data_IF_407486877266
#
_entry.id   IF_407486877266
#
_cell.length_a   1.000
_cell.length_b   1.000
_cell.length_c   1.000
_cell.angle_alpha   90.00
_cell.angle_beta   90.00
_cell.angle_gamma   90.00
#
_symmetry.space_group_name_H-M   'P 1'
#
loop_
_entity.id
_entity.type
_entity.pdbx_description
1 polymer ?
#
# COMPACT_ATOMS: atom_id res chain seq x y z
N UNK A 1 5.00 21.73 7.79
CA UNK A 1 4.45 22.32 6.67
C UNK A 1 3.82 24.32 6.81
N UNK A 2 3.84 24.14 8.03
CA UNK A 2 3.77 26.17 8.73
C UNK A 2 4.61 26.49 9.01
N UNK A 3 6.07 26.62 8.54
CA UNK A 3 6.99 27.39 8.84
C UNK A 3 7.37 27.98 7.64
N UNK A 4 7.06 29.29 7.36
CA UNK A 4 7.56 29.81 6.25
C UNK A 4 8.98 30.09 5.02
N UNK A 5 9.49 29.11 5.73
CA UNK A 5 10.80 28.72 5.16
C UNK A 5 10.40 27.31 4.53
N UNK A 6 9.79 26.84 4.83
CA UNK A 6 9.40 24.81 4.58
C UNK A 6 8.91 25.53 2.71
N UNK A 7 9.78 25.05 1.83
CA UNK A 7 9.36 24.40 0.89
C UNK A 7 9.74 22.98 0.31
N UNK A 8 7.92 22.52 -0.01
CA UNK A 8 7.70 21.34 -0.44
C UNK A 8 8.23 20.75 -1.80
N UNK A 9 8.55 21.90 -2.44
CA UNK A 9 9.89 21.53 -3.67
C UNK A 9 11.11 21.20 -3.60
N UNK A 10 11.42 21.28 -2.21
CA UNK A 10 13.21 20.88 -2.02
C UNK A 10 12.92 19.77 -1.37
N UNK A 11 14.34 18.51 -2.10
CA UNK A 11 14.49 17.51 -1.44
C UNK A 11 14.88 17.34 -0.24
N UNK A 12 14.16 17.52 1.22
CA UNK A 12 14.19 17.27 2.56
C UNK A 12 15.60 16.50 2.85
N UNK A 13 16.51 16.89 3.90
CA UNK A 13 17.56 15.97 4.54
C UNK A 13 16.96 15.29 5.71
N UNK A 14 16.91 14.32 5.97
CA UNK A 14 16.56 13.64 7.05
C UNK A 14 17.68 12.95 7.80
N UNK A 15 17.19 12.80 9.07
CA UNK A 15 18.41 11.92 10.12
C UNK A 15 17.36 12.02 10.99
N UNK A 16 17.81 10.16 11.77
CA UNK A 16 17.32 9.99 12.49
C UNK A 16 17.73 9.89 14.05
N UNK A 17 17.25 10.30 14.99
CA UNK A 17 18.37 10.65 15.67
C UNK A 17 18.55 9.33 17.09
N UNK A 18 19.71 9.13 17.21
CA UNK A 18 19.75 7.45 17.65
C UNK A 18 20.22 6.17 17.15
N UNK A 19 20.42 6.69 15.84
CA UNK A 19 20.77 5.27 14.92
C UNK A 19 22.86 5.46 15.08
N UNK A 20 23.81 4.34 15.54
CA UNK A 20 24.87 4.02 14.70
C UNK A 20 25.42 3.57 13.65
N UNK A 21 24.40 3.52 12.69
CA UNK A 21 24.43 2.73 11.40
C UNK A 21 23.56 3.88 10.55
N UNK A 22 24.66 4.73 10.01
CA UNK A 22 23.93 5.56 8.82
C UNK A 22 23.20 5.49 8.02
N UNK A 23 22.23 5.30 7.79
CA UNK A 23 21.28 5.23 6.55
C UNK A 23 21.59 6.26 5.33
N UNK A 24 21.72 5.39 4.25
CA UNK A 24 21.85 6.61 3.06
C UNK A 24 20.57 7.59 3.41
N UNK A 25 21.23 8.55 2.47
CA UNK A 25 19.84 10.13 2.67
C UNK A 25 18.95 9.75 1.87
N UNK A 26 18.65 8.71 0.91
CA UNK A 26 17.53 8.12 0.29
C UNK A 26 16.78 7.06 1.19
N UNK A 27 17.53 6.15 1.67
CA UNK A 27 17.08 5.49 2.65
C UNK A 27 16.39 6.19 3.62
N UNK A 28 16.55 7.17 4.77
CA UNK A 28 16.12 7.73 5.47
C UNK A 28 15.03 8.58 5.01
N UNK A 29 15.39 9.34 3.95
CA UNK A 29 14.12 9.22 3.32
C UNK A 29 12.78 8.72 2.91
N UNK A 30 13.01 7.67 2.45
CA UNK A 30 11.98 6.55 2.57
C UNK A 30 11.30 6.49 2.99
N UNK A 31 11.94 6.12 4.48
CA UNK A 31 11.62 5.39 6.09
C UNK A 31 10.97 6.65 6.36
N UNK A 32 11.38 8.32 6.54
CA UNK A 32 10.46 9.48 7.17
C UNK A 32 9.01 9.17 6.49
N UNK A 33 9.16 8.94 5.26
CA UNK A 33 7.95 8.70 4.49
C UNK A 33 6.69 7.64 4.82
N UNK A 34 7.46 6.63 5.24
CA UNK A 34 6.60 5.36 5.35
C UNK A 34 5.95 5.88 6.68
N UNK A 35 6.90 6.09 7.57
CA UNK A 35 6.29 6.63 8.95
C UNK A 35 5.32 7.41 9.02
N UNK A 36 5.76 8.67 8.30
CA UNK A 36 4.44 9.90 8.19
C UNK A 36 3.44 9.66 7.75
N UNK A 37 3.25 8.66 6.55
CA UNK A 37 2.16 8.19 6.33
C UNK A 37 0.79 7.39 6.64
N UNK A 38 1.94 6.27 7.65
CA UNK A 38 1.28 5.60 8.51
C UNK A 38 0.84 5.85 9.41
N UNK A 39 1.73 7.22 10.57
CA UNK A 39 0.52 7.73 11.43
C UNK A 39 -0.45 8.86 10.91
N UNK A 40 -0.15 9.16 9.68
CA UNK A 40 -1.43 10.03 8.83
C UNK A 40 -2.73 9.37 8.95
N UNK A 41 -2.74 7.98 8.88
CA UNK A 41 -3.51 7.06 8.36
C UNK A 41 -4.21 7.13 9.81
N UNK A 42 -3.87 7.37 10.83
CA UNK A 42 -4.18 6.87 12.32
C UNK A 42 -4.73 8.36 12.58
N UNK A 43 -4.29 9.32 11.67
CA UNK A 43 -4.91 10.86 12.59
C UNK A 43 -6.35 11.04 12.37
N UNK A 44 -6.87 12.08 13.00
CA UNK A 44 -7.97 12.69 12.89
C UNK A 44 -9.01 13.08 10.92
N UNK A 45 -8.17 12.80 10.30
CA UNK A 45 -8.39 13.17 8.93
C UNK A 45 -8.78 11.92 8.24
N UNK A 46 -8.58 10.91 8.66
CA UNK A 46 -9.26 9.42 8.03
C UNK A 46 -10.07 8.64 9.50
N UNK A 47 -11.42 8.24 9.00
CA UNK A 47 -12.30 6.91 9.33
C UNK A 47 -12.20 6.10 8.37
N UNK A 48 -12.72 4.81 9.57
CA UNK A 48 -13.10 3.64 8.87
C UNK A 48 -11.96 2.52 9.45
N UNK A 49 -11.72 1.71 8.37
CA UNK A 49 -11.19 0.14 8.43
C UNK A 49 -9.95 0.92 8.11
N UNK A 50 -8.77 0.18 8.60
CA UNK A 50 -7.44 0.04 8.05
C UNK A 50 -7.51 -0.31 7.07
N UNK A 51 -6.38 0.16 5.50
CA UNK A 51 -7.02 -0.03 4.27
C UNK A 51 -8.22 0.50 3.38
N UNK A 52 -9.19 0.98 4.30
CA UNK A 52 -10.44 1.52 3.11
C UNK A 52 -10.98 2.37 4.09
N UNK A 53 -10.26 3.31 4.37
CA UNK A 53 -9.98 5.00 4.79
C UNK A 53 -10.96 5.71 3.47
N UNK A 54 -12.16 6.58 4.42
CA UNK A 54 -12.99 7.57 4.04
C UNK A 54 -12.19 9.18 5.13
N UNK A 55 -12.64 10.00 4.47
CA UNK A 55 -12.17 11.41 5.10
C UNK A 55 -13.22 11.37 6.32
N UNK A 56 -12.82 11.96 7.55
CA UNK A 56 -13.57 12.15 8.28
C UNK A 56 -14.29 13.66 8.32
N UNK A 57 -15.54 13.25 9.24
CA UNK A 57 -16.27 14.67 9.22
C UNK A 57 -15.99 15.71 10.12
N UNK A 58 -14.37 16.50 10.56
CA UNK A 58 -14.27 17.30 11.47
C UNK A 58 -13.91 18.49 10.82
N UNK A 59 -15.21 19.69 11.45
CA UNK A 59 -15.23 20.83 11.08
C UNK A 59 -13.72 21.81 11.39
N UNK A 60 -13.27 21.02 12.79
CA UNK A 60 -12.45 21.50 13.39
C UNK A 60 -10.58 21.40 12.77
N UNK A 61 -10.37 20.61 12.14
CA UNK A 61 -9.79 19.81 11.46
C UNK A 61 -9.58 20.61 9.89
N UNK A 62 -10.71 20.91 9.70
CA UNK A 62 -11.18 21.55 8.49
C UNK A 62 -10.21 22.84 8.58
N UNK A 63 -10.60 23.65 9.23
CA UNK A 63 -10.83 25.07 10.17
C UNK A 63 -8.96 25.27 10.13
N UNK A 64 -8.17 24.25 10.87
CA UNK A 64 -6.62 23.57 11.14
C UNK A 64 -6.38 23.76 10.35
N UNK A 65 -6.85 23.22 8.73
CA UNK A 65 -6.00 22.74 7.65
C UNK A 65 -5.40 21.60 7.80
N UNK A 66 -5.79 20.82 8.33
CA UNK A 66 -5.36 19.46 8.68
C UNK A 66 -5.47 18.54 7.33
N UNK A 67 -6.59 18.54 6.49
CA UNK A 67 -6.48 18.04 5.57
C UNK A 67 -5.78 18.30 4.20
N UNK A 68 -5.67 19.45 3.76
CA UNK A 68 -4.39 20.15 3.59
C UNK A 68 -2.93 20.09 4.04
N UNK A 69 -2.87 20.10 4.94
CA UNK A 69 -1.17 19.42 5.32
C UNK A 69 -1.15 17.90 4.81
N UNK A 70 -1.96 16.95 5.20
CA UNK A 70 -2.29 15.36 4.65
C UNK A 70 -2.32 15.04 3.13
N UNK A 71 -2.28 16.02 2.40
CA UNK A 71 -2.70 16.35 0.99
C UNK A 71 -0.79 16.70 1.10
N UNK A 72 -0.75 18.24 1.27
CA UNK A 72 0.56 17.94 1.36
C UNK A 72 1.69 17.02 1.40
N UNK A 73 1.54 16.17 2.47
CA UNK A 73 2.49 15.16 2.78
C UNK A 73 2.49 13.70 2.25
N UNK A 74 1.21 13.52 1.19
CA UNK A 74 1.00 12.63 0.73
C UNK A 74 1.64 13.12 -1.10
N UNK A 75 1.50 14.54 -1.22
CA UNK A 75 1.97 14.68 -3.04
C UNK A 75 4.21 14.91 -2.47
N UNK A 76 4.19 15.54 -1.15
CA UNK A 76 5.40 15.18 -0.59
C UNK A 76 6.23 13.76 -0.84
N UNK A 77 5.88 12.77 -0.37
CA UNK A 77 6.03 11.35 -0.46
C UNK A 77 6.54 11.24 -2.29
N UNK A 78 5.12 11.26 -2.60
CA UNK A 78 5.13 10.87 -3.95
C UNK A 78 6.06 11.66 -5.44
N UNK A 79 5.92 13.18 -5.07
CA UNK A 79 7.36 13.82 -5.49
C UNK A 79 8.37 13.54 -5.34
N UNK A 80 8.88 12.59 -4.16
CA UNK A 80 10.19 12.11 -4.04
C UNK A 80 11.04 10.86 -4.03
N UNK A 81 9.97 9.90 -4.65
CA UNK A 81 10.00 9.16 -5.18
C UNK A 81 9.47 7.92 -3.86
N UNK A 82 8.86 8.38 -2.82
CA UNK A 82 8.32 7.91 -1.48
C UNK A 82 6.77 6.93 -1.76
N UNK A 83 6.20 6.16 -0.38
CA UNK A 83 5.51 5.35 -0.88
C UNK A 83 3.79 6.68 -1.08
N UNK A 84 3.00 5.89 -1.57
CA UNK A 84 1.74 6.24 -1.57
C UNK A 84 0.84 6.19 -0.22
N UNK A 85 -0.08 6.60 -0.26
CA UNK A 85 -1.11 6.57 1.17
C UNK A 85 -1.63 5.36 1.42
N UNK A 86 -1.77 4.55 0.17
CA UNK A 86 -2.39 3.31 0.07
C UNK A 86 -3.11 2.46 0.95
N UNK A 87 -4.65 3.71 1.15
CA UNK A 87 -5.53 3.48 2.12
C UNK A 87 -6.79 4.25 2.25
N UNK A 88 -7.37 4.92 0.60
CA UNK A 88 -8.71 5.30 0.56
C UNK A 88 -8.98 4.00 0.08
N UNK A 89 -10.39 3.92 0.49
CA UNK A 89 -11.32 3.36 -0.08
C UNK A 89 -11.85 3.40 -1.61
N UNK A 90 -11.40 2.60 -2.62
CA UNK A 90 -11.79 2.62 -3.86
C UNK A 90 -12.54 3.02 -4.51
N UNK A 91 -14.00 2.85 -3.85
CA UNK A 91 -15.41 3.70 -4.67
C UNK A 91 -14.85 5.61 -4.11
N UNK A 92 -14.44 5.80 -3.11
CA UNK A 92 -14.05 7.22 -2.39
C UNK A 92 -13.36 7.60 -3.19
N UNK A 93 -11.72 7.27 -3.98
CA UNK A 93 -11.12 7.51 -4.65
C UNK A 93 -11.66 7.85 -6.44
N UNK A 94 -12.48 6.72 -6.72
CA UNK A 94 -13.26 6.82 -8.29
C UNK A 94 -14.15 8.28 -7.97
N UNK A 95 -14.51 8.11 -6.72
CA UNK A 95 -15.53 9.79 -6.83
C UNK A 95 -14.73 10.68 -6.85
N UNK A 96 -13.76 10.67 -6.15
CA UNK A 96 -13.00 11.68 -5.86
C UNK A 96 -12.42 12.29 -7.37
N UNK A 97 -12.41 11.21 -8.81
CA UNK A 97 -11.42 11.44 -9.70
C UNK A 97 -12.75 11.63 -10.77
N UNK A 98 -13.88 12.03 -10.15
CA UNK A 98 -15.20 11.98 -10.84
C UNK A 98 -15.84 10.95 -11.86
N UNK A 99 -15.00 9.89 -11.29
CA UNK A 99 -15.81 8.20 -12.11
C UNK A 99 -17.17 8.44 -11.70
N UNK A 100 -18.12 7.69 -12.21
CA UNK A 100 -19.07 7.38 -12.38
C UNK A 100 -19.59 6.12 -11.81
N UNK A 101 -18.78 5.67 -10.19
CA UNK A 101 -18.96 4.43 -9.66
C UNK A 101 -19.99 4.28 -9.18
N UNK A 102 -20.66 2.82 -9.46
CA UNK A 102 -22.05 2.19 -9.06
C UNK A 102 -21.64 1.64 -7.35
N UNK A 103 -22.64 2.60 -6.65
CA UNK A 103 -22.76 2.44 -5.35
C UNK A 103 -23.73 1.37 -4.52
N UNK A 104 -24.25 0.65 -5.61
CA UNK A 104 -25.17 -0.01 -5.72
C UNK A 104 -25.20 -1.22 -4.65
N UNK A 105 -24.12 -2.06 -4.87
CA UNK A 105 -23.88 -3.12 -4.15
C UNK A 105 -22.48 -2.90 -3.11
N UNK A 106 -22.38 -1.77 -2.59
CA UNK A 106 -21.82 -1.02 -1.62
C UNK A 106 -21.86 -1.58 -0.86
N UNK A 107 -21.08 -2.22 0.06
CA UNK A 107 -20.81 -2.30 1.43
C UNK A 107 -21.22 -1.55 2.66
N UNK A 108 -21.89 -1.57 3.15
CA UNK A 108 -22.82 -0.54 4.11
C UNK A 108 -21.79 -0.99 5.69
N UNK A 109 -21.55 -2.10 5.53
CA UNK A 109 -20.39 -1.94 7.21
C UNK A 109 -18.95 -1.33 6.94
N UNK A 110 -18.65 -0.59 5.78
CA UNK A 110 -17.84 0.00 5.92
C UNK A 110 -18.02 1.87 6.11
N UNK A 111 -19.04 2.21 6.44
CA UNK A 111 -19.82 3.17 6.41
C UNK A 111 -19.58 3.60 8.34
N UNK A 112 -18.40 4.40 8.84
CA UNK A 112 -18.32 4.55 9.87
C UNK A 112 -19.31 4.99 11.06
N UNK A 113 -20.35 6.07 10.67
CA UNK A 113 -21.68 6.74 10.72
C UNK A 113 -22.40 5.58 11.15
N UNK A 114 -22.83 4.95 12.68
CA UNK A 114 -23.82 4.42 12.94
C UNK A 114 -24.95 4.16 12.49
N UNK A 115 -25.88 5.65 12.63
CA UNK A 115 -27.11 6.18 12.21
C UNK A 115 -27.14 5.45 10.70
N UNK A 116 -26.44 6.01 9.86
CA UNK A 116 -26.29 5.80 8.44
C UNK A 116 -26.19 4.33 8.31
N UNK A 117 -25.63 3.44 9.07
CA UNK A 117 -25.27 2.12 8.58
C UNK A 117 -26.80 1.50 8.91
N UNK A 118 -27.27 1.67 10.27
CA UNK A 118 -28.79 1.68 10.18
C UNK A 118 -29.68 1.81 9.12
N UNK A 119 -29.38 2.92 9.15
CA UNK A 119 -30.19 3.58 7.66
C UNK A 119 -30.43 2.56 6.13
N UNK A 120 -28.82 2.30 5.78
CA UNK A 120 -28.83 1.43 4.87
C UNK A 120 -29.05 0.08 4.59
N UNK A 121 -29.34 -0.20 6.32
CA UNK A 121 -29.76 -1.64 6.45
C UNK A 121 -31.24 -1.79 6.32
N UNK A 122 -31.83 -0.81 6.80
CA UNK A 122 -33.11 -0.77 6.86
C UNK A 122 -33.82 -0.61 5.12
N UNK A 123 -32.74 -0.18 4.48
CA UNK A 123 -32.94 0.28 3.10
C UNK A 123 -32.94 -1.13 2.05
N UNK A 124 -31.51 -1.76 2.69
CA UNK A 124 -31.56 -3.14 2.02
C UNK A 124 -32.69 -4.18 2.25
N UNK A 125 -33.31 -3.86 3.10
CA UNK A 125 -34.32 -4.85 3.80
C UNK A 125 -35.68 -4.81 2.57
N UNK A 126 -35.85 -3.33 2.44
CA UNK A 126 -37.09 -3.15 1.58
C UNK A 126 -37.06 -3.43 0.47
N UNK A 127 -38.15 -3.47 -0.77
CA UNK A 127 -38.33 -4.29 -1.87
C UNK A 127 -38.89 -3.35 -2.76
N UNK A 128 -39.44 -2.34 -2.40
CA UNK A 128 -40.26 -1.10 -3.23
C UNK A 128 -39.65 0.47 -1.86
N UNK A 129 -39.76 1.18 -3.06
CA UNK A 129 -39.51 2.61 -2.47
C UNK A 129 -41.04 3.11 -1.34
N UNK A 130 -41.94 2.45 -2.08
CA UNK A 130 -43.05 3.04 -1.48
C UNK A 130 -43.12 2.44 0.24
N UNK A 131 -42.37 1.14 0.48
CA UNK A 131 -42.41 0.56 1.80
C UNK A 131 -41.60 1.54 2.84
N UNK A 132 -40.81 2.28 2.34
CA UNK A 132 -39.67 2.94 3.42
C UNK A 132 -40.40 3.70 4.48
N UNK A 133 -39.91 3.56 5.62
CA UNK A 133 -40.85 3.90 7.03
C UNK A 133 -40.54 5.97 7.12
N UNK A 134 -41.73 6.65 7.53
CA UNK A 134 -41.95 7.86 7.52
C UNK A 134 -40.18 8.21 8.01
N UNK A 135 -39.92 7.69 9.36
CA UNK A 135 -38.53 7.99 10.03
C UNK A 135 -37.19 8.01 8.49
N UNK A 136 -37.21 7.17 7.88
CA UNK A 136 -36.37 6.83 6.89
C UNK A 136 -36.46 7.92 5.93
N UNK A 137 -37.92 7.85 5.04
CA UNK A 137 -38.00 9.21 4.23
C UNK A 137 -37.65 10.84 4.87
N UNK A 138 -37.78 10.73 6.25
CA UNK A 138 -37.75 12.63 6.76
C UNK A 138 -35.77 12.38 6.53
N UNK A 139 -35.31 11.30 7.38
CA UNK A 139 -33.91 11.26 7.04
C UNK A 139 -33.37 11.16 5.65
N UNK A 140 -33.28 10.29 4.76
CA UNK A 140 -33.38 11.04 3.83
C UNK A 140 -33.36 12.26 3.04
N UNK A 141 -34.83 12.90 3.12
CA UNK A 141 -34.75 13.84 2.76
C UNK A 141 -33.59 14.75 3.66
N UNK A 142 -33.66 15.01 4.80
CA UNK A 142 -32.50 15.82 5.54
C UNK A 142 -31.18 15.10 4.68
N UNK A 143 -30.80 14.08 4.08
CA UNK A 143 -29.77 13.94 3.24
C UNK A 143 -29.60 15.02 2.36
N UNK A 144 -31.31 15.57 1.57
CA UNK A 144 -31.03 15.56 -0.09
C UNK A 144 -31.29 14.76 -0.68
N UNK A 145 -31.78 13.73 -0.46
CA UNK A 145 -32.05 12.86 -1.24
C UNK A 145 -34.25 12.42 -1.01
N UNK A 146 -34.38 12.81 -2.33
CA UNK A 146 -35.86 12.43 -2.21
C UNK A 146 -36.38 11.34 -3.03
N UNK A 147 -36.96 10.57 -2.08
CA UNK A 147 -37.65 8.97 -2.59
C UNK A 147 -38.51 8.74 -3.65
N UNK A 148 -39.57 10.09 -3.38
CA UNK A 148 -40.56 10.34 -4.89
C UNK A 148 -39.67 10.70 -6.08
N UNK A 149 -38.25 10.70 -6.27
CA UNK A 149 -37.73 10.76 -7.70
C UNK A 149 -36.98 9.82 -8.01
N UNK A 150 -37.19 8.66 -7.09
CA UNK A 150 -36.28 7.52 -7.71
C UNK A 150 -37.04 6.29 -7.35
N UNK A 151 -37.52 5.28 -8.51
CA UNK A 151 -38.35 4.40 -7.81
C UNK A 151 -37.45 3.34 -8.05
N UNK A 152 -36.27 3.02 -7.39
CA UNK A 152 -35.34 1.64 -7.40
C UNK A 152 -34.80 1.87 -6.05
N UNK A 153 -35.26 1.27 -4.96
CA UNK A 153 -34.12 1.22 -4.05
C UNK A 153 -32.97 1.16 -4.12
N UNK A 154 -32.17 0.44 -5.03
CA UNK A 154 -30.39 0.36 -5.31
C UNK A 154 -30.01 1.53 -5.61
N UNK A 155 -30.78 2.57 -6.39
CA UNK A 155 -30.44 3.91 -6.98
C UNK A 155 -30.37 4.77 -5.48
N UNK A 156 -31.00 4.59 -4.98
CA UNK A 156 -31.56 5.31 -3.08
C UNK A 156 -31.19 4.78 -2.62
N UNK A 157 -30.20 3.83 -2.46
CA UNK A 157 -29.15 3.41 -1.78
C UNK A 157 -27.54 4.04 -2.19
N UNK A 158 -27.26 3.96 -3.44
CA UNK A 158 -26.53 4.48 -3.91
C UNK A 158 -25.93 5.71 -3.47
N UNK A 159 -27.00 6.65 -3.48
CA UNK A 159 -27.45 8.34 -3.32
C UNK A 159 -26.53 8.41 -2.00
N UNK A 160 -27.54 7.48 -1.07
CA UNK A 160 -27.31 7.51 0.39
C UNK A 160 -26.06 7.16 0.46
N UNK A 161 -25.16 6.47 -0.03
CA UNK A 161 -23.40 5.89 0.32
C UNK A 161 -22.93 7.28 0.13
N UNK A 162 -23.04 7.75 -1.64
CA UNK A 162 -22.62 8.99 -1.39
C UNK A 162 -22.54 9.72 -1.34
N UNK A 163 -23.45 9.89 -1.02
CA UNK A 163 -23.59 11.55 0.45
C UNK A 163 -22.83 11.71 1.55
N UNK A 164 -22.85 10.24 1.92
CA UNK A 164 -21.95 9.55 3.55
C UNK A 164 -20.74 9.69 3.08
N UNK A 165 -20.04 9.33 1.95
CA UNK A 165 -18.92 9.31 2.03
C UNK A 165 -18.03 10.24 0.96
N UNK A 166 -18.49 10.66 0.23
CA UNK A 166 -17.68 11.97 -0.78
C UNK A 166 -18.78 13.10 -0.20
N UNK A 167 -20.20 13.48 -0.21
CA UNK A 167 -20.53 14.85 -0.65
C UNK A 167 -20.90 15.62 0.62
N UNK A 168 -20.96 14.73 1.71
CA UNK A 168 -20.87 15.41 3.46
C UNK A 168 -19.21 15.63 3.31
N UNK A 169 -18.16 15.14 2.99
CA UNK A 169 -17.15 15.62 3.48
C UNK A 169 -16.67 16.30 2.04
N UNK A 170 -17.02 16.79 1.21
CA UNK A 170 -16.79 17.65 0.30
C UNK A 170 -15.70 18.55 0.57
N UNK A 171 -15.53 19.46 1.20
CA UNK A 171 -15.26 20.45 1.98
C UNK A 171 -13.51 20.24 1.90
N UNK A 172 -13.58 19.16 3.12
CA UNK A 172 -12.33 18.44 3.35
C UNK A 172 -11.41 17.23 2.14
N UNK A 173 -12.17 16.82 1.43
CA UNK A 173 -11.66 16.69 0.25
C UNK A 173 -11.22 17.77 -0.77
N UNK A 174 -11.88 18.81 -0.99
CA UNK A 174 -11.28 19.88 -1.73
C UNK A 174 -10.04 20.35 -1.30
N UNK A 175 -9.76 20.87 0.15
CA UNK A 175 -8.76 21.07 0.31
C UNK A 175 -7.85 19.96 0.67
N UNK A 176 -7.95 19.08 1.00
CA UNK A 176 -7.11 17.97 0.47
C UNK A 176 -6.15 17.87 -1.04
N UNK A 177 -7.53 18.07 -1.45
CA UNK A 177 -6.91 18.09 -2.91
C UNK A 177 -6.16 19.46 -3.32
N UNK A 178 -6.19 20.03 -2.84
CA UNK A 178 -5.46 21.75 -2.77
C UNK A 178 -3.90 21.63 -2.46
N UNK A 179 -4.04 20.79 -0.90
CA UNK A 179 -2.83 20.21 -0.51
C UNK A 179 -1.85 19.68 -1.35
N UNK A 180 -2.75 18.03 -2.35
CA UNK A 180 -1.79 17.77 -3.44
C UNK A 180 -1.28 17.93 -4.65
N UNK A 181 -2.08 19.02 -4.89
CA UNK A 181 -2.14 20.38 -6.08
C UNK A 181 -0.80 21.16 -5.56
N UNK A 182 -1.00 21.77 -4.28
CA UNK A 182 0.57 21.88 -3.85
C UNK A 182 2.10 21.74 -4.79
N UNK A 183 2.14 20.55 -4.69
CA UNK A 183 3.38 19.31 -4.48
C UNK A 183 3.04 19.71 -6.47
N UNK A 184 3.27 20.50 -7.02
CA UNK A 184 3.79 20.43 -8.54
C UNK A 184 2.29 19.98 -9.48
N UNK A 185 1.18 20.34 -8.99
CA UNK A 185 -0.11 19.81 -9.63
C UNK A 185 -0.35 17.79 -9.66
N UNK A 186 0.08 17.86 -8.67
CA UNK A 186 0.26 16.28 -8.37
C UNK A 186 -1.83 15.69 -8.71
N UNK A 187 -2.38 16.05 -7.96
CA UNK A 187 -3.84 15.91 -8.24
C UNK A 187 -4.04 15.94 -9.75
N UNK A 188 -3.94 17.16 -10.66
CA UNK A 188 -4.42 16.85 -11.70
C UNK A 188 -4.06 15.82 -12.81
N UNK A 189 -2.74 15.54 -12.30
CA UNK A 189 -2.07 14.13 -12.65
C UNK A 189 -2.55 13.00 -12.72
N UNK A 190 -3.11 12.61 -11.06
CA UNK A 190 -3.62 11.75 -10.74
C UNK A 190 -4.97 12.05 -11.03
N UNK A 191 -5.31 12.58 -11.49
CA UNK A 191 -7.41 12.82 -12.13
C UNK A 191 -6.97 11.97 -13.45
N UNK A 192 -5.97 12.98 -14.33
CA UNK A 192 -5.99 12.31 -15.52
C UNK A 192 -5.50 10.98 -15.66
N UNK A 193 -4.79 10.57 -14.97
CA UNK A 193 -4.40 9.00 -15.05
C UNK A 193 -4.77 7.97 -13.84
N UNK A 194 -5.91 8.07 -13.64
CA UNK A 194 -6.87 7.56 -12.22
C UNK A 194 -6.62 6.32 -12.20
N UNK A 195 -7.06 5.06 -13.33
CA UNK A 195 -6.39 3.81 -13.44
C UNK A 195 -5.05 3.37 -12.52
N UNK A 196 -4.03 4.13 -13.14
CA UNK A 196 -2.43 4.41 -12.83
C UNK A 196 -2.37 4.40 -11.55
N UNK A 197 -3.11 5.45 -10.71
CA UNK A 197 -2.79 5.97 -9.53
C UNK A 197 -3.41 5.30 -8.54
N UNK A 198 -4.95 4.49 -8.97
CA UNK A 198 -5.72 3.75 -8.10
C UNK A 198 -4.73 3.07 -7.00
N UNK A 199 -3.79 1.76 -7.64
CA UNK A 199 -2.90 1.33 -6.34
C UNK A 199 -2.46 2.13 -5.51
N UNK A 200 -1.86 3.48 -5.91
CA UNK A 200 -0.80 4.00 -5.33
C UNK A 200 -2.24 4.52 -4.16
N UNK A 201 -3.30 5.16 -4.50
CA UNK A 201 -3.90 6.19 -3.86
C UNK A 201 -5.06 5.26 -2.56
N UNK A 202 -5.48 4.05 -3.61
CA UNK A 202 -6.04 3.20 -2.45
C UNK A 202 -5.08 1.92 -1.81
N UNK A 203 -6.00 1.17 -1.28
CA UNK A 203 -6.00 -0.74 -0.75
C UNK A 203 -6.42 -0.88 -1.59
N UNK A 204 -5.77 -1.56 -3.32
CA UNK A 204 -6.09 -2.77 -3.53
C UNK A 204 -6.83 -3.50 -2.75
N UNK A 205 -7.97 -3.71 -2.98
CA UNK A 205 -8.79 -5.00 -1.92
C UNK A 205 -8.00 -5.95 -1.51
N UNK A 206 -7.86 -6.91 -0.11
CA UNK A 206 -7.32 -7.69 0.20
C UNK A 206 -7.42 -8.85 -0.44
N UNK A 207 -8.21 -8.69 -1.33
CA UNK A 207 -7.95 -10.21 -2.61
C UNK A 207 -6.43 -9.98 -3.47
N UNK A 208 -6.10 -8.80 -4.31
CA UNK A 208 -4.86 -8.10 -4.71
C UNK A 208 -3.84 -8.17 -4.14
N UNK A 209 -3.50 -7.63 -2.69
CA UNK A 209 -2.51 -7.60 -2.02
C UNK A 209 -2.48 -9.20 -1.68
N UNK A 210 -2.70 -10.33 -2.85
CA UNK A 210 -2.55 -11.52 -2.36
C UNK A 210 -0.89 -11.70 -2.29
N UNK A 211 -0.28 -12.32 -1.12
CA UNK A 211 1.14 -13.11 -1.66
C UNK A 211 1.05 -13.57 -2.55
N UNK A 212 2.53 -12.78 -3.69
CA UNK A 212 2.94 -13.50 -4.53
C UNK A 212 2.97 -14.48 -4.32
N UNK A 213 2.18 -15.23 -5.80
CA UNK A 213 2.16 -16.48 -6.00
C UNK A 213 3.41 -17.12 -6.47
N UNK A 214 3.82 -18.45 -6.62
CA UNK A 214 5.27 -18.66 -6.75
C UNK A 214 5.82 -18.66 -8.01
N UNK A 215 4.73 -18.44 -8.90
CA UNK A 215 5.28 -18.20 -10.22
C UNK A 215 5.57 -16.18 -10.37
N UNK A 216 4.55 -15.48 -10.03
CA UNK A 216 5.01 -14.16 -9.97
C UNK A 216 6.05 -14.11 -9.14
N UNK A 217 6.07 -14.30 -7.84
CA UNK A 217 7.52 -14.07 -7.16
C UNK A 217 8.94 -14.58 -7.94
N UNK A 218 8.81 -16.20 -8.56
CA UNK A 218 9.98 -16.65 -9.94
C UNK A 218 10.38 -15.43 -11.13
N UNK A 219 9.09 -14.70 -11.47
CA UNK A 219 9.47 -13.62 -12.65
C UNK A 219 10.21 -12.40 -12.24
N UNK A 220 10.31 -12.30 -10.70
CA UNK A 220 11.22 -11.14 -10.27
C UNK A 220 12.39 -11.13 -10.34
N UNK A 221 13.26 -12.55 -10.55
CA UNK A 221 14.36 -12.44 -10.22
C UNK A 221 15.28 -13.14 -11.64
N UNK A 222 16.58 -12.36 -12.47
CA UNK A 222 16.91 -12.20 -12.84
C UNK A 222 18.32 -13.37 -12.18
N UNK A 223 19.06 -14.48 -13.04
CA UNK A 223 20.12 -15.00 -12.29
C UNK A 223 21.56 -14.81 -13.11
N UNK A 224 22.48 -13.98 -12.37
CA UNK A 224 23.80 -13.45 -12.71
C UNK A 224 24.82 -14.88 -12.92
N UNK A 225 24.19 -15.73 -13.68
CA UNK A 225 25.21 -16.70 -13.86
C UNK A 225 27.04 -16.33 -13.81
N UNK A 226 27.59 -16.64 -13.71
CA UNK A 226 29.41 -16.96 -14.22
C UNK A 226 29.09 -17.39 -15.96
N UNK A 227 30.00 -17.04 -16.39
CA UNK A 227 30.20 -17.78 -17.76
C UNK A 227 30.55 -19.19 -17.62
N UNK A 228 30.08 -19.58 -18.83
CA UNK A 228 29.67 -21.20 -19.00
C UNK A 228 30.95 -22.34 -18.66
N UNK A 229 32.17 -21.25 -19.16
CA UNK A 229 33.01 -21.58 -18.74
C UNK A 229 33.85 -22.00 -17.79
N UNK A 230 33.18 -21.48 -16.79
CA UNK A 230 33.84 -21.20 -15.31
C UNK A 230 33.48 -22.32 -14.56
N UNK A 231 34.50 -22.64 -13.93
CA UNK A 231 34.46 -23.65 -12.67
C UNK A 231 33.74 -23.38 -11.67
N UNK A 232 33.30 -22.64 -11.52
CA UNK A 232 32.44 -21.65 -10.91
C UNK A 232 30.60 -22.17 -11.17
N UNK A 233 30.27 -22.32 -12.72
CA UNK A 233 29.01 -22.28 -13.08
C UNK A 233 27.90 -23.46 -12.24
N UNK A 234 28.58 -24.73 -12.69
CA UNK A 234 27.62 -25.73 -12.01
C UNK A 234 27.74 -25.40 -10.32
N UNK A 235 28.53 -24.82 -9.27
CA UNK A 235 28.07 -24.85 -8.31
C UNK A 235 26.95 -23.55 -7.70
N UNK A 236 27.12 -22.42 -9.26
CA UNK A 236 25.35 -21.65 -9.24
C UNK A 236 24.39 -22.23 -9.66
N UNK A 237 24.71 -23.16 -10.39
CA UNK A 237 23.78 -23.90 -11.08
C UNK A 237 22.84 -24.93 -9.84
N UNK A 238 23.79 -25.50 -9.19
CA UNK A 238 23.05 -25.63 -8.20
C UNK A 238 22.03 -25.11 -7.55
N UNK A 239 22.72 -24.42 -6.75
CA UNK A 239 22.19 -23.12 -5.85
C UNK A 239 20.41 -22.54 -6.40
N UNK A 240 20.95 -23.13 -7.57
CA UNK A 240 19.85 -21.74 -8.71
C UNK A 240 18.46 -23.00 -8.42
N UNK A 241 19.14 -24.11 -8.81
CA UNK A 241 18.09 -25.69 -8.42
C UNK A 241 17.08 -25.54 -7.12
N UNK A 242 18.35 -25.35 -5.89
CA UNK A 242 18.21 -24.73 -4.70
C UNK A 242 16.93 -24.69 -3.96
N UNK A 243 17.10 -22.96 -4.60
CA UNK A 243 16.58 -21.70 -4.69
C UNK A 243 14.86 -22.04 -5.22
N UNK A 244 14.80 -22.62 -6.40
CA UNK A 244 13.64 -23.13 -6.68
C UNK A 244 12.75 -23.92 -6.16
N UNK A 245 13.58 -25.38 -5.31
CA UNK A 245 13.21 -26.05 -4.68
C UNK A 245 12.34 -25.56 -2.76
N UNK A 246 13.49 -24.11 -2.68
CA UNK A 246 13.10 -23.18 -1.61
C UNK A 246 12.11 -22.67 -1.92
N UNK A 247 11.50 -22.17 -3.15
CA UNK A 247 10.31 -21.56 -2.90
C UNK A 247 9.49 -22.21 -3.26
N UNK A 248 9.39 -23.46 -3.69
CA UNK A 248 8.15 -24.30 -3.85
C UNK A 248 7.99 -24.90 -2.32
N UNK A 249 8.92 -24.82 -1.63
CA UNK A 249 8.96 -25.26 0.28
C UNK A 249 7.71 -24.30 0.81
N UNK A 250 8.09 -23.17 0.49
CA UNK A 250 7.52 -21.81 0.50
C UNK A 250 5.95 -21.49 0.56
N UNK A 251 5.91 -22.01 -0.93
CA UNK A 251 4.77 -21.68 -1.83
C UNK A 251 3.63 -23.05 -1.03
N UNK A 252 4.46 -23.94 -0.39
CA UNK A 252 3.40 -25.22 0.69
C UNK A 252 3.48 -24.94 2.26
N UNK A 253 4.29 -24.12 2.28
CA UNK A 253 3.86 -23.50 3.83
C UNK A 253 4.73 -24.27 4.87
N UNK A 254 6.13 -25.21 4.13
CA UNK A 254 6.70 -26.34 4.52
C UNK A 254 7.98 -25.47 5.54
N UNK A 255 8.25 -23.57 5.22
CA UNK A 255 8.94 -22.99 5.22
C UNK A 255 8.40 -21.81 6.97
N UNK A 256 9.65 -21.17 7.36
CA UNK A 256 8.73 -20.55 8.95
C UNK A 256 8.59 -19.04 8.51
N UNK A 257 8.82 -18.77 7.07
CA UNK A 257 8.91 -17.60 7.03
C UNK A 257 7.72 -17.03 5.47
N UNK A 258 7.01 -16.34 4.78
CA UNK A 258 6.34 -15.91 3.57
C UNK A 258 7.68 -15.32 2.38
N UNK A 259 6.50 -15.62 1.42
CA UNK A 259 6.67 -14.64 0.52
C UNK A 259 6.94 -12.79 0.62
N UNK A 260 5.90 -12.53 1.53
CA UNK A 260 5.77 -11.43 2.09
C UNK A 260 7.25 -10.83 2.53
N UNK A 261 7.87 -11.58 3.53
CA UNK A 261 8.69 -11.62 4.21
C UNK A 261 10.27 -11.41 3.39
N UNK A 262 10.37 -12.62 2.33
CA UNK A 262 11.62 -12.47 1.53
C UNK A 262 11.68 -11.25 0.22
N UNK A 263 10.24 -10.39 0.29
CA UNK A 263 9.92 -9.50 -0.21
C UNK A 263 10.43 -8.11 0.40
N UNK A 264 10.47 -8.35 1.48
CA UNK A 264 10.55 -6.88 2.57
C UNK A 264 12.34 -7.33 2.87
N UNK A 265 12.25 -8.11 2.74
CA UNK A 265 14.10 -8.92 3.08
C UNK A 265 15.13 -8.28 1.46
N UNK A 266 14.12 -8.26 0.88
CA UNK A 266 15.29 -8.29 -0.65
C UNK A 266 14.99 -6.75 -0.84
N UNK A 267 13.32 -5.85 -0.79
CA UNK A 267 12.94 -4.98 -1.29
C UNK A 267 12.59 -4.06 -0.51
N UNK A 268 12.82 -4.04 0.46
CA UNK A 268 12.36 -3.04 1.79
C UNK A 268 11.18 -2.99 1.61
N UNK A 269 9.88 -3.92 0.96
CA UNK A 269 8.71 -3.53 0.95
C UNK A 269 7.85 -4.87 1.10
N UNK A 270 6.75 -5.07 2.01
CA UNK A 270 5.81 -6.47 2.22
C UNK A 270 5.78 -6.52 0.85
N UNK A 271 4.94 -6.13 -0.28
CA UNK A 271 4.48 -6.07 -1.56
C UNK A 271 5.12 -5.75 -2.59
N UNK A 272 4.40 -6.28 -3.72
CA UNK A 272 4.89 -5.90 -5.09
C UNK A 272 4.52 -4.74 -5.19
N UNK A 273 5.62 -3.47 -5.98
CA UNK A 273 4.82 -2.34 -6.29
C UNK A 273 3.57 -2.87 -7.12
N UNK A 274 2.85 -1.77 -7.70
CA UNK A 274 1.91 -2.09 -8.09
C UNK A 274 1.98 -1.94 -9.49
N UNK A 275 2.87 -0.82 -9.90
CA UNK A 275 3.90 -0.95 -11.17
C UNK A 275 5.25 -1.99 -11.87
N UNK A 276 5.35 -3.04 -10.74
CA UNK A 276 6.46 -3.61 -10.59
C UNK A 276 7.56 -3.33 -10.03
N UNK A 277 8.93 -3.69 -10.24
CA UNK A 277 10.04 -3.13 -9.50
C UNK A 277 10.51 -2.49 -11.23
N UNK A 278 11.27 -1.34 -10.73
CA UNK A 278 12.08 -0.88 -12.01
C UNK A 278 13.14 -1.73 -13.27
N UNK A 279 13.89 -2.75 -12.08
CA UNK A 279 14.11 -3.90 -12.89
C UNK A 279 14.10 -5.12 -12.00
N UNK A 280 14.41 -6.38 -12.76
CA UNK A 280 14.58 -7.47 -12.00
C UNK A 280 15.47 -7.56 -10.87
N UNK A 281 15.08 -8.06 -9.48
CA UNK A 281 16.12 -8.52 -8.86
C UNK A 281 17.13 -9.66 -9.44
N UNK A 282 18.49 -9.31 -9.03
CA UNK A 282 19.28 -9.71 -9.52
C UNK A 282 20.18 -10.64 -8.66
N UNK A 283 19.86 -12.33 -8.62
CA UNK A 283 20.34 -13.32 -8.04
C UNK A 283 21.66 -13.28 -8.23
N UNK A 284 22.85 -13.20 -7.26
CA UNK A 284 24.28 -13.63 -7.41
C UNK A 284 24.43 -14.40 -6.26
N UNK A 285 25.96 -14.70 -6.56
CA UNK A 285 26.13 -16.07 -6.09
C UNK A 285 27.77 -15.54 -5.17
N UNK A 286 28.07 -16.15 -3.70
CA UNK A 286 28.71 -15.64 -3.27
C UNK A 286 29.67 -16.86 -2.71
N UNK A 287 31.27 -17.19 -2.90
CA UNK A 287 32.06 -18.66 -2.24
C UNK A 287 31.90 -18.05 -0.44
N UNK A 288 31.47 -19.17 -0.20
CA UNK A 288 31.93 -19.36 1.24
C UNK A 288 33.15 -19.42 1.52
N UNK A 289 33.66 -19.11 2.66
CA UNK A 289 35.13 -19.61 3.31
C UNK A 289 35.03 -21.13 3.98
N UNK A 290 35.82 -22.24 3.60
CA UNK A 290 35.21 -23.66 3.96
C UNK A 290 36.17 -23.50 5.69
N UNK A 291 37.04 -22.49 5.78
CA UNK A 291 37.79 -21.83 6.63
C UNK A 291 37.48 -21.05 7.92
N UNK A 292 36.20 -20.46 7.84
CA UNK A 292 35.39 -19.95 8.99
C UNK A 292 34.65 -20.77 9.61
N UNK A 293 34.13 -20.79 10.94
CA UNK A 293 33.95 -21.22 11.65
C UNK A 293 32.18 -20.97 11.68
N UNK A 294 31.58 -19.73 11.43
CA UNK A 294 30.51 -18.74 10.72
C UNK A 294 30.45 -18.89 9.50
N UNK A 295 29.05 -18.74 9.04
CA UNK A 295 28.76 -19.42 7.12
C UNK A 295 28.55 -17.85 7.28
N UNK A 296 29.16 -16.87 6.44
CA UNK A 296 28.51 -16.00 5.42
C UNK A 296 26.72 -16.33 5.29
N UNK A 297 25.90 -15.36 5.70
CA UNK A 297 24.41 -15.75 5.49
C UNK A 297 23.65 -15.12 4.33
N UNK A 298 22.78 -15.20 3.38
CA UNK A 298 22.23 -14.90 2.41
C UNK A 298 21.79 -13.36 3.10
N UNK A 299 22.10 -12.01 2.03
CA UNK A 299 21.91 -11.04 2.21
C UNK A 299 21.37 -10.58 0.76
N UNK A 300 20.62 -9.09 1.19
CA UNK A 300 19.99 -8.33 0.40
C UNK A 300 20.12 -7.05 0.22
N UNK A 301 20.16 -6.04 -0.88
CA UNK A 301 20.82 -5.02 -1.19
C UNK A 301 19.43 -4.22 -1.63
N UNK A 302 18.69 -3.99 -1.07
CA UNK A 302 17.39 -3.03 -1.12
C UNK A 302 17.70 -2.16 -2.34
N UNK A 303 18.27 -1.25 -2.21
CA UNK A 303 18.83 -0.11 -3.25
C UNK A 303 19.35 -0.61 -4.61
N UNK A 304 20.15 -1.61 -4.54
CA UNK A 304 20.41 -2.45 -6.21
C UNK A 304 19.68 -3.48 -6.03
N UNK A 305 18.25 -4.12 -5.36
CA UNK A 305 17.31 -5.00 -6.17
C UNK A 305 18.45 -6.25 -6.26
N UNK A 306 19.18 -6.34 -5.45
CA UNK A 306 19.78 -7.80 -5.66
C UNK A 306 19.96 -8.62 -4.39
N UNK A 307 19.96 -9.89 -4.73
CA UNK A 307 20.24 -11.20 -3.75
C UNK A 307 21.13 -11.97 -4.01
N UNK A 308 22.04 -11.90 -2.64
CA UNK A 308 23.11 -12.85 -2.15
C UNK A 308 23.39 -14.05 -1.66
N UNK A 309 23.13 -15.50 -2.63
CA UNK A 309 23.25 -16.44 -2.55
C UNK A 309 24.54 -17.59 -2.46
N UNK A 310 24.75 -18.28 -1.39
CA UNK A 310 25.89 -19.11 -0.98
C UNK A 310 26.40 -20.28 -2.54
N UNK A 311 27.17 -20.46 -3.32
CA UNK A 311 27.81 -21.03 -3.89
C UNK A 311 27.48 -22.23 -3.66
N UNK A 312 27.14 -23.50 -4.47
CA UNK A 312 27.26 -24.85 -4.23
C UNK A 312 26.67 -24.92 -3.39
N UNK A 313 25.46 -25.05 -2.48
CA UNK A 313 24.81 -25.45 -1.20
C UNK A 313 23.69 -27.07 -1.95
N UNK A 314 24.61 -27.62 -1.02
CA UNK A 314 24.04 -29.16 -1.64
C UNK A 314 22.32 -29.48 -1.80
N UNK A 315 21.43 -29.00 -0.55
CA UNK A 315 20.38 -29.27 -0.23
C UNK A 315 19.21 -28.02 -0.03
N UNK A 316 18.41 -28.10 -0.51
CA UNK A 316 16.61 -27.32 -0.45
C UNK A 316 17.14 -26.49 1.22
N UNK A 317 16.87 -27.66 2.52
CA UNK A 317 17.01 -27.84 3.81
C UNK A 317 18.27 -26.60 4.16
N UNK A 318 19.43 -27.09 3.65
CA UNK A 318 20.76 -25.84 3.82
C UNK A 318 20.13 -24.72 3.79
N UNK A 319 19.91 -24.32 2.43
CA UNK A 319 19.73 -22.76 2.26
C UNK A 319 18.11 -22.47 3.07
N UNK A 320 17.35 -22.49 3.67
CA UNK A 320 16.45 -22.67 3.57
C UNK A 320 16.72 -22.60 5.74
N UNK A 321 17.35 -22.97 5.89
CA UNK A 321 17.90 -23.03 7.16
C UNK A 321 19.08 -21.60 7.31
N UNK A 322 19.78 -21.05 6.44
CA UNK A 322 20.19 -19.45 6.22
C UNK A 322 19.63 -19.19 5.73
N UNK A 323 18.68 -19.05 5.37
CA UNK A 323 17.43 -17.65 4.73
C UNK A 323 16.64 -17.81 6.15
N UNK A 324 15.67 -18.61 6.79
CA UNK A 324 15.55 -18.15 8.49
C UNK A 324 16.51 -17.92 9.30
N UNK A 325 17.54 -17.91 9.52
CA UNK A 325 18.89 -17.35 10.13
C UNK A 325 18.59 -15.73 9.83
N UNK A 326 19.00 -15.71 9.02
CA UNK A 326 18.93 -14.18 7.91
C UNK A 326 17.68 -13.36 8.27
N UNK A 327 16.51 -14.08 7.99
CA UNK A 327 15.14 -13.17 7.78
C UNK A 327 14.59 -13.07 9.52
N UNK A 328 15.24 -14.11 10.10
CA UNK A 328 15.10 -13.65 11.84
C UNK A 328 16.33 -12.39 12.23
N UNK A 329 16.93 -12.15 12.04
CA UNK A 329 17.83 -11.07 12.31
C UNK A 329 17.73 -10.26 11.96
N UNK A 330 16.99 -9.82 11.05
CA UNK A 330 15.97 -8.79 9.88
C UNK A 330 14.94 -7.88 10.19
N UNK A 331 14.35 -8.95 10.77
CA UNK A 331 12.86 -8.84 11.09
C UNK A 331 12.59 -8.29 12.22
N UNK A 332 13.49 -9.31 13.24
CA UNK A 332 13.45 -8.54 14.37
C UNK A 332 14.18 -7.24 15.08
N UNK A 333 14.48 -6.38 13.88
CA UNK A 333 15.48 -4.87 13.95
C UNK A 333 14.71 -4.14 13.57
#
# INVERSE_FOLDING_TARGET
VRNPGFCFRSTPAVSFSGDEETLSQDEALREFFRLTLLELQQSCVFEGRPERLFFTYDLTALDDGLYYEAGVLIGWSLAHGGPGPCCLHPALYQLMCCQSASLEDFNWSDVVDAEARLRLQELQSCSDVKHLSPSLCDWLSGCGIHPACSKEIPAVYGRLVKHHVYHRVASMISQFLEGLNSCGRLWDLVNSHWEAFLPVMTSMTSTERRAPSLEEFRRLFTFCFSDPDSELRGAEETTAAQWETVLSMVSDGEACFSFEDLLLFITGAHHLPPLGFPKLVSLRFYSQDPSSSDPILPHGSEDSLELFLPRGVPEASDLLVLLNRTLHTTLDR
#
